data_IF_687114847057
#
_entry.id   IF_687114847057
#
_cell.length_a   1.000
_cell.length_b   1.000
_cell.length_c   1.000
_cell.angle_alpha   90.00
_cell.angle_beta   90.00
_cell.angle_gamma   90.00
#
_symmetry.space_group_name_H-M   'P 1'
#
loop_
_entity.id
_entity.type
_entity.pdbx_description
1 polymer ?
#
# COMPACT_ATOMS: atom_id res chain seq x y z
N UNK A 1 -9.79 -9.85 33.32
CA UNK A 1 -8.78 -9.36 33.33
C UNK A 1 -7.65 -10.21 31.77
N UNK A 2 -8.70 -9.35 31.27
CA UNK A 2 -7.65 -9.96 29.65
C UNK A 2 -6.36 -10.25 29.36
N UNK A 3 -5.55 -11.79 29.47
CA UNK A 3 -3.80 -11.53 29.26
C UNK A 3 -3.72 -11.13 28.20
N UNK A 4 -3.04 -9.94 28.73
CA UNK A 4 -1.83 -9.40 27.30
C UNK A 4 -1.31 -10.39 26.75
N UNK A 5 -1.50 -11.49 26.10
CA UNK A 5 -0.36 -11.99 25.29
C UNK A 5 0.55 -11.04 24.59
N UNK A 6 1.99 -10.86 25.01
CA UNK A 6 2.44 -9.90 24.28
C UNK A 6 3.28 -10.99 23.27
N UNK A 7 2.73 -10.32 22.07
CA UNK A 7 3.05 -11.70 20.70
C UNK A 7 3.97 -10.68 20.77
N UNK A 8 5.00 -11.52 20.33
CA UNK A 8 6.41 -11.21 20.18
C UNK A 8 6.76 -10.20 18.65
N UNK A 9 7.49 -9.21 18.75
CA UNK A 9 7.67 -8.33 17.43
C UNK A 9 8.09 -9.22 16.40
N UNK A 10 7.41 -9.12 15.60
CA UNK A 10 7.53 -9.65 14.09
C UNK A 10 9.50 -8.88 13.77
N UNK A 11 10.14 -9.43 13.50
CA UNK A 11 11.17 -8.76 12.87
C UNK A 11 11.35 -8.42 11.11
N UNK A 12 11.30 -7.01 10.48
CA UNK A 12 11.46 -6.59 9.09
C UNK A 12 11.75 -7.45 8.49
N UNK A 13 13.16 -8.03 8.77
CA UNK A 13 13.49 -9.01 7.66
C UNK A 13 12.51 -10.50 7.77
N UNK A 14 11.84 -10.95 8.78
CA UNK A 14 10.86 -11.78 8.47
C UNK A 14 9.84 -11.84 7.81
N UNK A 15 9.05 -10.21 8.00
CA UNK A 15 7.96 -10.39 7.11
C UNK A 15 8.37 -9.78 5.60
N UNK A 16 9.43 -9.07 5.44
CA UNK A 16 10.29 -9.00 4.12
C UNK A 16 10.02 -10.23 3.23
N UNK A 17 10.74 -11.70 4.23
CA UNK A 17 10.82 -12.81 3.28
C UNK A 17 9.30 -13.32 3.65
N UNK A 18 8.45 -13.13 4.21
CA UNK A 18 7.22 -13.94 3.76
C UNK A 18 6.48 -13.45 2.67
N UNK A 19 6.41 -11.69 2.21
CA UNK A 19 6.19 -10.61 1.29
C UNK A 19 6.66 -11.61 0.11
N UNK A 20 8.38 -11.91 0.18
CA UNK A 20 8.77 -12.49 -0.98
C UNK A 20 8.15 -13.55 -1.35
N UNK A 21 7.38 -14.85 -0.53
CA UNK A 21 6.47 -15.82 -1.06
C UNK A 21 5.36 -15.58 -1.91
N UNK A 22 4.66 -14.39 -1.42
CA UNK A 22 3.97 -13.97 -2.71
C UNK A 22 3.82 -13.93 -4.05
N UNK A 23 4.03 -14.23 -4.54
CA UNK A 23 4.02 -14.35 -6.23
C UNK A 23 3.01 -12.99 -6.48
N UNK A 24 4.08 -12.52 -7.96
CA UNK A 24 3.20 -11.62 -8.68
C UNK A 24 1.93 -12.09 -9.27
N UNK A 25 0.95 -10.67 -9.88
CA UNK A 25 -0.24 -11.56 -10.67
C UNK A 25 0.33 -12.13 -11.58
N UNK A 26 -0.29 -13.39 -12.34
CA UNK A 26 0.70 -14.03 -13.59
C UNK A 26 0.24 -13.83 -14.81
N UNK A 27 -0.83 -12.87 -14.92
CA UNK A 27 -1.17 -12.62 -16.25
C UNK A 27 -1.44 -10.92 -15.86
N UNK A 28 -0.80 -9.85 -15.54
CA UNK A 28 -0.71 -8.62 -15.18
C UNK A 28 -1.58 -7.86 -16.19
N UNK A 29 -2.32 -6.94 -16.55
CA UNK A 29 -2.89 -6.16 -17.45
C UNK A 29 -2.10 -4.85 -17.65
N UNK A 30 -1.85 -4.39 -18.66
CA UNK A 30 -1.18 -3.25 -18.67
C UNK A 30 -2.34 -1.95 -18.17
N UNK A 31 -3.89 -2.35 -18.82
CA UNK A 31 -5.11 -1.06 -18.83
C UNK A 31 -5.11 -1.02 -17.23
N UNK A 32 -5.13 -2.00 -16.10
CA UNK A 32 -5.02 -1.68 -14.71
C UNK A 32 -3.76 -1.40 -14.26
N UNK A 33 -2.44 -0.88 -14.59
CA UNK A 33 -1.28 -0.62 -14.32
C UNK A 33 -0.92 -1.42 -13.13
N UNK A 34 -1.15 -2.82 -13.34
CA UNK A 34 -0.75 -3.64 -11.98
C UNK A 34 0.63 -3.71 -11.90
N UNK A 35 1.33 -2.90 -11.49
CA UNK A 35 2.91 -2.57 -11.03
C UNK A 35 3.19 -3.45 -9.41
N UNK A 36 2.96 -5.12 -9.46
CA UNK A 36 3.78 -5.22 -8.02
C UNK A 36 4.44 -4.66 -7.19
N UNK A 37 3.86 -4.42 -5.70
CA UNK A 37 4.88 -3.53 -5.18
C UNK A 37 6.25 -4.44 -4.66
N UNK A 38 7.51 -3.75 -4.85
CA UNK A 38 8.45 -5.23 -3.88
C UNK A 38 8.74 -5.01 -2.35
N UNK A 39 8.80 -6.46 -2.51
CA UNK A 39 8.94 -6.88 -0.88
C UNK A 39 9.33 -6.11 -0.04
N UNK A 40 10.34 -5.10 -0.38
CA UNK A 40 11.24 -4.41 0.87
C UNK A 40 10.14 -3.42 0.80
N UNK A 41 9.81 -2.63 -0.21
CA UNK A 41 9.09 -1.44 0.07
C UNK A 41 7.65 -1.69 0.73
N UNK A 42 6.67 -3.05 0.89
CA UNK A 42 5.69 -2.83 1.46
C UNK A 42 5.79 -3.78 2.56
N UNK A 43 7.24 -4.27 2.82
CA UNK A 43 7.52 -4.01 4.08
C UNK A 43 8.07 -3.27 5.14
N UNK A 44 8.69 -2.17 4.34
CA UNK A 44 8.78 -1.05 4.94
C UNK A 44 7.66 -0.10 5.00
N UNK A 45 6.77 0.29 4.83
CA UNK A 45 5.29 0.80 5.18
C UNK A 45 4.73 -0.03 5.82
N UNK A 46 4.97 -1.82 6.10
CA UNK A 46 3.75 -2.24 7.24
C UNK A 46 4.30 -2.05 7.95
N UNK A 47 5.48 -1.98 8.27
CA UNK A 47 6.24 -2.15 9.73
C UNK A 47 6.50 -0.75 10.15
N UNK A 48 6.94 0.13 9.00
CA UNK A 48 6.40 1.56 10.10
C UNK A 48 4.66 1.96 10.26
N UNK A 49 3.65 1.17 9.91
CA UNK A 49 2.64 1.53 10.15
C UNK A 49 1.90 0.47 11.21
N UNK A 50 2.96 -0.31 11.57
CA UNK A 50 2.60 -1.29 12.52
C UNK A 50 3.27 -0.83 13.78
N UNK A 51 4.46 -0.12 13.53
CA UNK A 51 5.35 -0.30 15.01
C UNK A 51 6.09 1.20 15.41
N UNK A 52 5.52 2.23 14.24
CA UNK A 52 5.96 3.50 14.66
C UNK A 52 4.53 4.28 15.13
N UNK A 53 3.67 3.66 13.95
CA UNK A 53 2.48 4.64 13.92
C UNK A 53 0.96 3.80 15.40
N UNK A 54 1.01 2.31 14.98
CA UNK A 54 0.14 1.94 15.53
C UNK A 54 -0.97 1.76 14.92
N UNK A 55 -0.92 1.71 13.32
CA UNK A 55 -2.03 1.59 12.81
C UNK A 55 -2.68 0.34 12.02
N UNK A 56 -1.81 -1.01 12.37
CA UNK A 56 -2.09 -2.40 11.57
C UNK A 56 -2.20 -3.79 12.95
N UNK A 57 -1.79 -3.60 14.04
CA UNK A 57 -1.81 -4.62 15.18
C UNK A 57 -3.01 -3.91 16.05
N UNK A 58 -4.21 -5.28 15.89
CA UNK A 58 -5.18 -5.60 16.41
C UNK A 58 -6.03 -4.16 15.76
N UNK A 59 -6.04 -4.00 14.17
CA UNK A 59 -7.13 -2.70 13.72
C UNK A 59 -7.42 -3.62 13.08
N UNK A 60 -8.64 -2.95 12.69
CA UNK A 60 -9.38 -3.21 11.04
C UNK A 60 -8.40 -2.40 9.59
N UNK A 61 -8.10 -3.83 8.55
CA UNK A 61 -7.16 -3.04 7.85
C UNK A 61 -8.14 -3.50 6.45
N UNK A 62 -8.34 -2.00 5.60
CA UNK A 62 -8.64 -2.27 4.01
C UNK A 62 -7.37 -2.07 3.11
N UNK A 63 -7.16 -3.08 2.34
CA UNK A 63 -6.02 -3.00 1.12
C UNK A 63 -6.45 -2.95 -0.29
N UNK A 64 -7.10 -1.35 -0.72
CA UNK A 64 -7.73 -0.99 -1.83
C UNK A 64 -6.43 -0.97 -3.41
N UNK A 65 -7.46 -1.93 -4.09
CA UNK A 65 -6.61 -2.46 -5.20
C UNK A 65 -5.20 -3.64 -5.15
N UNK A 66 -6.00 -4.33 -4.49
CA UNK A 66 -5.14 -4.98 -3.67
C UNK A 66 -3.76 -5.92 -4.15
N UNK A 67 -4.45 -6.31 -5.68
CA UNK A 67 -3.42 -7.09 -6.63
C UNK A 67 -3.20 -8.63 -6.11
N UNK A 68 -2.25 -9.03 -5.72
CA UNK A 68 -2.35 -10.43 -5.06
C UNK A 68 -1.96 -10.49 -3.72
N UNK A 69 -2.27 -9.29 -3.24
CA UNK A 69 -2.68 -8.78 -1.66
C UNK A 69 -0.92 -8.61 -0.79
N UNK A 70 0.03 -8.43 -1.37
CA UNK A 70 1.29 -7.72 -0.61
C UNK A 70 0.89 -7.18 0.79
N UNK A 71 -0.04 -5.87 0.55
CA UNK A 71 -0.18 -5.34 1.57
C UNK A 71 -0.98 -5.58 2.32
N UNK A 72 -2.14 -6.29 2.53
CA UNK A 72 -2.98 -7.08 3.01
C UNK A 72 -2.36 -8.67 3.77
N UNK A 73 -2.08 -9.26 3.37
CA UNK A 73 -1.49 -10.73 3.50
C UNK A 73 -0.10 -10.03 4.17
N UNK A 74 0.60 -8.91 4.33
CA UNK A 74 1.49 -8.88 5.35
C UNK A 74 0.83 -7.69 6.45
N UNK A 75 -0.04 -7.42 6.72
CA UNK A 75 -0.89 -6.83 7.71
C UNK A 75 -1.49 -8.03 7.84
N UNK A 76 -1.97 -9.03 7.73
CA UNK A 76 -2.21 -9.88 8.25
C UNK A 76 -1.20 -10.55 9.12
N UNK A 77 0.01 -11.03 8.57
CA UNK A 77 1.28 -11.54 9.24
C UNK A 77 1.77 -10.82 10.62
N UNK A 78 1.56 -9.42 10.49
CA UNK A 78 1.82 -8.53 11.15
C UNK A 78 0.48 -8.59 12.58
N UNK A 79 -0.30 -9.07 12.62
CA UNK A 79 -1.43 -9.23 13.56
C UNK A 79 -2.28 -7.88 13.76
N UNK A 80 -3.12 -7.96 11.91
CA UNK A 80 -4.24 -7.24 12.09
C UNK A 80 -5.29 -8.24 12.90
N UNK A 81 -6.27 -7.31 13.17
CA UNK A 81 -7.31 -7.83 13.51
C UNK A 81 -8.32 -8.57 12.19
N UNK A 82 -8.81 -7.65 11.38
CA UNK A 82 -8.97 -8.14 10.61
C UNK A 82 -8.66 -7.57 8.96
N UNK A 83 -8.49 -8.17 7.86
CA UNK A 83 -7.87 -7.54 6.56
C UNK A 83 -9.23 -8.04 5.63
N UNK A 84 -9.45 -6.79 5.03
CA UNK A 84 -10.34 -6.87 3.95
C UNK A 84 -9.53 -6.66 2.60
N UNK A 85 -8.79 -7.04 1.17
CA UNK A 85 -8.67 -6.93 0.51
C UNK A 85 -9.85 -6.58 -0.99
N UNK A 86 -9.70 -5.76 -2.05
CA UNK A 86 -10.60 -5.55 -2.76
C UNK A 86 -9.45 -5.46 -4.11
N UNK A 87 -9.99 -6.50 -5.43
CA UNK A 87 -9.85 -5.85 -6.41
C UNK A 87 -10.32 -6.48 -7.69
N UNK A 88 -10.49 -5.49 -8.58
CA UNK A 88 -11.44 -5.71 -10.36
C UNK A 88 -10.61 -7.29 -10.55
N UNK A 89 -9.58 -7.66 -10.59
CA UNK A 89 -8.79 -8.87 -10.91
C UNK A 89 -8.91 -9.89 -9.90
N UNK A 90 -9.60 -10.86 -10.56
CA UNK A 90 -10.01 -12.38 -10.15
C UNK A 90 -8.85 -13.16 -10.45
N UNK A 91 -8.22 -12.73 -11.15
CA UNK A 91 -6.50 -13.66 -11.31
C UNK A 91 -6.00 -13.15 -10.25
N UNK A 92 -5.55 -12.20 -9.70
CA UNK A 92 -4.76 -11.41 -8.68
C UNK A 92 -5.53 -11.74 -7.36
N UNK A 93 -6.67 -11.81 -7.08
CA UNK A 93 -7.36 -12.09 -6.26
C UNK A 93 -7.30 -13.53 -5.70
N UNK A 94 -7.66 -14.36 -7.23
CA UNK A 94 -7.28 -16.24 -6.51
C UNK A 94 -5.49 -16.31 -5.97
N UNK A 95 -4.88 -15.63 -6.53
CA UNK A 95 -3.56 -15.64 -6.02
C UNK A 95 -3.61 -15.59 -4.32
N UNK A 96 -3.76 -14.52 -4.04
CA UNK A 96 -4.16 -14.07 -2.84
C UNK A 96 -4.49 -14.55 -1.65
N UNK A 97 -5.85 -15.41 -2.13
CA UNK A 97 -7.01 -16.44 -1.40
C UNK A 97 -6.11 -17.37 -1.56
N UNK A 98 -5.23 -18.12 -2.32
CA UNK A 98 -4.69 -19.35 -2.20
C UNK A 98 -3.64 -19.14 -0.97
N UNK A 99 -2.82 -17.77 -1.08
CA UNK A 99 -1.45 -18.03 0.30
C UNK A 99 -2.54 -18.33 1.26
N UNK A 100 -3.57 -17.16 1.53
CA UNK A 100 -4.04 -16.88 2.59
C UNK A 100 -4.72 -18.32 3.70
N UNK A 101 -5.30 -19.54 2.45
CA UNK A 101 -5.42 -20.33 2.75
C UNK A 101 -3.96 -21.47 2.96
N UNK A 102 -2.84 -21.48 2.27
CA UNK A 102 -1.91 -21.68 2.96
C UNK A 102 -1.41 -21.64 3.94
N UNK A 103 -1.50 -20.08 4.34
CA UNK A 103 -0.58 -19.76 5.81
C UNK A 103 -1.27 -19.70 6.65
N UNK A 104 -2.31 -19.87 6.67
CA UNK A 104 -3.71 -19.89 7.78
C UNK A 104 -4.21 -18.41 8.12
N UNK A 105 -3.59 -17.30 7.38
CA UNK A 105 -3.89 -16.36 7.67
C UNK A 105 -5.17 -15.59 7.64
N UNK A 106 -5.80 -14.92 8.55
CA UNK A 106 -6.74 -13.77 8.64
C UNK A 106 -7.18 -12.63 7.62
N UNK A 107 -7.57 -12.91 6.47
CA UNK A 107 -8.13 -12.07 5.29
C UNK A 107 -8.83 -12.72 4.17
N UNK A 108 -9.58 -11.28 4.34
CA UNK A 108 -11.15 -11.74 3.21
C UNK A 108 -10.63 -10.81 1.76
N UNK A 109 -11.35 -11.66 0.79
CA UNK A 109 -11.31 -11.26 0.04
C UNK A 109 -12.46 -10.50 -1.48
N UNK A 110 -12.76 -9.38 -2.02
CA UNK A 110 -13.88 -9.17 -2.45
C UNK A 110 -13.21 -9.07 -4.24
N UNK A 111 -13.51 -9.27 -5.28
CA UNK A 111 -13.38 -9.30 -6.43
C UNK A 111 -14.52 -7.87 -6.93
N UNK A 112 -14.04 -7.05 -7.65
CA UNK A 112 -14.98 -6.17 -7.53
C UNK A 112 -14.19 -4.24 -7.98
N UNK A 113 -15.30 -3.54 -8.06
CA UNK A 113 -14.65 -2.11 -8.21
C UNK A 113 -14.55 -1.33 -6.63
N UNK A 114 -13.74 -0.88 -6.21
CA UNK A 114 -13.27 0.06 -4.82
C UNK A 114 -14.75 0.77 -4.48
N UNK A 115 -15.41 1.13 -5.24
CA UNK A 115 -17.14 1.71 -5.15
C UNK A 115 -17.86 0.79 -4.41
N UNK A 116 -17.62 -0.47 -4.46
CA UNK A 116 -18.23 -1.64 -3.51
C UNK A 116 -17.89 -1.77 -2.39
N UNK A 117 -16.95 -1.08 -1.75
CA UNK A 117 -16.45 -1.28 -0.72
C UNK A 117 -17.13 -0.10 0.47
N UNK A 118 -17.98 -0.51 1.45
CA UNK A 118 -18.87 0.82 2.87
C UNK A 118 -18.40 0.46 4.17
N UNK A 119 -18.44 0.97 4.84
CA UNK A 119 -17.55 1.00 6.51
C UNK A 119 -16.94 1.67 6.59
N UNK A 120 -16.29 1.89 7.68
CA UNK A 120 -15.19 2.39 8.27
C UNK A 120 -14.27 1.17 8.69
N UNK A 121 -13.27 1.88 8.28
CA UNK A 121 -11.56 0.84 8.76
C UNK A 121 -10.85 1.61 9.40
N UNK A 122 -10.32 1.26 10.19
CA UNK A 122 -9.31 1.60 11.16
C UNK A 122 -7.95 2.39 10.29
N UNK A 123 -7.71 1.49 9.49
CA UNK A 123 -6.62 1.80 8.50
C UNK A 123 -6.65 1.41 6.80
N UNK A 124 -6.51 2.48 5.83
CA UNK A 124 -6.25 1.84 4.70
C UNK A 124 -5.17 1.91 4.08
N UNK A 125 -4.77 0.73 3.50
CA UNK A 125 -3.49 0.54 2.75
C UNK A 125 -4.00 0.59 1.22
N UNK A 126 -2.68 1.72 0.36
CA UNK A 126 -3.43 1.01 -0.98
C UNK A 126 -2.31 1.86 -1.81
N UNK A 127 -2.07 0.75 -3.23
CA UNK A 127 -0.43 1.40 -4.18
C UNK A 127 -1.65 1.49 -5.81
N UNK A 128 -2.25 2.50 -5.53
CA UNK A 128 -3.02 2.77 -6.59
C UNK A 128 -2.21 3.03 -8.22
N UNK A 129 -3.30 2.50 -8.92
CA UNK A 129 -3.12 3.28 -10.11
C UNK A 129 -2.19 4.28 -10.31
N UNK A 130 -1.14 4.96 -10.85
CA UNK A 130 -0.96 6.33 -10.84
C UNK A 130 -1.37 6.92 -12.00
N UNK A 131 -2.51 6.21 -12.90
CA UNK A 131 -3.21 7.44 -13.92
C UNK A 131 -2.49 7.75 -15.70
N UNK A 132 -1.54 6.81 -15.80
CA UNK A 132 -0.93 7.13 -16.92
C UNK A 132 -1.38 5.90 -17.91
N UNK A 133 -2.48 5.34 -17.45
CA UNK A 133 -3.51 4.61 -18.74
C UNK A 133 -5.26 5.24 -18.51
N UNK A 134 -5.43 5.50 -17.03
CA UNK A 134 -7.02 6.13 -16.73
C UNK A 134 -6.54 7.37 -16.07
N UNK A 135 -6.68 8.50 -17.15
CA UNK A 135 -6.18 9.70 -15.83
C UNK A 135 -7.05 9.85 -14.44
N UNK A 136 -6.57 10.34 -13.68
CA UNK A 136 -7.18 10.31 -12.18
C UNK A 136 -7.91 9.25 -11.58
N UNK A 137 -7.09 8.19 -12.03
CA UNK A 137 -7.56 6.94 -11.24
C UNK A 137 -7.10 6.87 -10.20
N UNK A 138 -5.95 7.51 -9.87
CA UNK A 138 -5.10 7.73 -8.30
C UNK A 138 -6.27 8.28 -7.18
N UNK A 139 -6.65 9.50 -8.09
CA UNK A 139 -8.06 10.46 -7.10
C UNK A 139 -9.16 9.33 -6.77
N UNK A 140 -9.77 8.62 -7.47
CA UNK A 140 -11.15 8.05 -7.23
C UNK A 140 -10.76 6.82 -6.12
N UNK A 141 -9.60 6.35 -6.07
CA UNK A 141 -9.29 5.35 -4.91
C UNK A 141 -8.57 6.47 -3.81
N UNK A 142 -8.20 7.16 -3.69
CA UNK A 142 -7.87 9.02 -3.00
C UNK A 142 -9.29 9.21 -2.24
N UNK A 143 -10.13 9.11 -2.78
CA UNK A 143 -11.45 9.55 -2.61
C UNK A 143 -12.08 8.74 -1.79
N UNK A 144 -12.01 7.91 -2.43
CA UNK A 144 -13.10 5.95 -1.64
C UNK A 144 -11.80 5.90 -0.16
N UNK A 145 -10.65 5.89 -0.50
CA UNK A 145 -9.83 6.05 1.05
C UNK A 145 -10.05 6.87 2.49
N UNK A 146 -10.07 8.35 2.08
CA UNK A 146 -10.59 9.20 2.43
C UNK A 146 -12.26 9.35 3.19
N UNK A 147 -12.71 8.82 2.67
CA UNK A 147 -14.47 8.30 2.70
C UNK A 147 -14.75 7.08 4.08
N UNK A 148 -13.62 6.19 3.83
CA UNK A 148 -13.84 4.57 4.62
C UNK A 148 -13.05 4.59 5.72
N UNK A 149 -11.47 4.92 5.62
CA UNK A 149 -10.50 4.93 6.33
C UNK A 149 -10.19 6.03 7.51
N UNK A 150 -9.72 6.08 9.13
CA UNK A 150 -9.38 6.87 9.56
C UNK A 150 -7.95 7.15 9.46
N UNK A 151 -7.15 6.05 9.24
CA UNK A 151 -5.48 6.62 8.70
C UNK A 151 -5.66 5.66 7.07
N UNK A 152 -4.61 6.24 6.56
CA UNK A 152 -4.73 5.66 4.88
C UNK A 152 -2.97 6.20 4.66
N UNK A 153 -2.65 4.78 3.91
CA UNK A 153 -1.31 5.14 3.55
C UNK A 153 -1.38 5.08 2.18
N UNK A 154 -1.08 5.82 1.27
CA UNK A 154 -1.07 5.98 -0.28
C UNK A 154 -0.14 6.26 -0.72
N UNK A 155 0.42 5.13 -2.08
CA UNK A 155 1.35 5.81 -2.68
C UNK A 155 1.04 6.23 -3.87
N UNK A 156 2.03 7.33 -4.20
CA UNK A 156 1.50 8.33 -5.41
C UNK A 156 2.92 8.01 -6.23
N UNK A 157 3.18 8.78 -7.36
CA UNK A 157 4.95 9.24 -8.32
C UNK A 157 4.99 10.43 -7.82
N UNK A 158 6.10 10.64 -7.81
CA UNK A 158 6.98 11.45 -7.39
C UNK A 158 6.35 12.37 -8.37
N UNK A 159 6.28 13.99 -7.84
CA UNK A 159 6.05 14.95 -8.92
C UNK A 159 7.28 15.08 -10.30
N UNK A 160 8.27 14.94 -9.50
CA UNK A 160 9.92 15.52 -10.22
C UNK A 160 10.61 14.29 -9.85
N UNK A 161 11.36 13.59 -11.36
CA UNK A 161 12.04 12.22 -11.36
C UNK A 161 13.43 13.53 -11.17
N UNK A 162 14.23 13.70 -9.94
CA UNK A 162 15.49 14.17 -9.74
C UNK A 162 16.85 13.02 -9.73
N UNK A 163 17.40 13.13 -10.13
CA UNK A 163 18.35 12.11 -10.34
C UNK A 163 19.40 12.18 -9.06
N UNK A 164 19.31 13.05 -8.14
CA UNK A 164 19.80 13.66 -6.94
C UNK A 164 18.67 12.97 -5.84
N UNK A 165 17.94 13.33 -6.01
CA UNK A 165 16.66 12.15 -4.75
C UNK A 165 17.38 10.80 -4.99
N UNK A 166 16.98 10.73 -6.42
CA UNK A 166 17.80 9.23 -6.41
C UNK A 166 18.85 8.66 -6.14
N UNK A 167 19.41 9.50 -5.91
CA UNK A 167 21.11 9.43 -5.38
C UNK A 167 21.34 9.19 -3.90
N UNK A 168 20.38 10.15 -3.09
CA UNK A 168 19.93 10.52 -1.97
C UNK A 168 19.60 9.04 -1.25
N UNK A 169 18.25 8.59 -2.27
CA UNK A 169 17.37 7.51 -1.56
C UNK A 169 18.18 6.15 -1.50
N UNK A 170 18.97 6.15 -2.45
CA UNK A 170 19.94 4.59 -2.52
C UNK A 170 21.31 4.85 -1.54
N UNK A 171 21.73 6.12 -1.11
CA UNK A 171 22.72 6.54 -0.18
C UNK A 171 22.54 6.56 1.25
N UNK A 172 21.20 6.28 2.00
CA UNK A 172 20.75 6.30 3.03
C UNK A 172 19.80 5.18 3.60
N UNK A 173 20.83 4.16 4.42
CA UNK A 173 20.30 2.94 5.16
C UNK A 173 18.69 3.23 5.37
N UNK A 174 18.27 4.31 5.24
CA UNK A 174 16.65 4.81 5.86
C UNK A 174 16.01 5.38 4.46
N UNK A 175 15.34 3.81 4.36
CA UNK A 175 14.62 4.09 2.88
C UNK A 175 13.74 5.02 2.84
N UNK A 176 13.32 5.77 3.71
CA UNK A 176 12.31 6.91 3.69
C UNK A 176 13.03 8.31 3.91
N UNK A 177 12.81 8.67 2.94
CA UNK A 177 13.01 10.28 2.93
C UNK A 177 11.82 11.39 2.62
N UNK A 178 11.98 12.20 4.27
CA UNK A 178 11.05 12.86 4.49
C UNK A 178 10.91 14.04 3.38
N UNK A 179 9.40 14.04 2.29
CA UNK A 179 9.32 14.85 1.54
C UNK A 179 8.39 16.38 1.71
N UNK A 180 8.26 17.17 1.20
CA UNK A 180 7.26 18.13 1.17
C UNK A 180 6.15 17.23 0.31
N UNK A 181 4.22 17.37 0.96
CA UNK A 181 3.59 17.06 0.14
C UNK A 181 3.28 18.18 -1.08
N UNK A 182 3.25 17.67 -2.41
CA UNK A 182 2.68 18.53 -3.93
C UNK A 182 1.08 19.43 -2.83
N UNK A 183 1.36 20.60 -3.67
CA UNK A 183 -0.02 21.81 -3.45
C UNK A 183 -1.37 21.43 -3.81
N UNK A 184 -1.20 20.28 -4.99
CA UNK A 184 -1.99 19.27 -5.13
C UNK A 184 -2.79 18.60 -4.16
N UNK A 185 -1.95 18.05 -3.92
CA UNK A 185 -2.54 16.74 -2.70
C UNK A 185 -3.01 17.69 -1.70
N UNK A 186 -1.73 18.63 -0.84
CA UNK A 186 -2.59 19.16 0.44
C UNK A 186 -3.85 19.86 0.09
N UNK A 187 -4.13 20.52 -1.30
CA UNK A 187 -5.76 20.98 -1.33
C UNK A 187 -6.88 19.55 -1.47
N UNK A 188 -6.22 18.79 -2.07
CA UNK A 188 -7.34 17.89 -2.44
C UNK A 188 -7.57 16.72 -1.33
N UNK A 189 -6.56 16.35 -0.47
CA UNK A 189 -6.61 15.33 0.73
C UNK A 189 -7.52 16.32 2.04
N UNK A 190 -7.07 18.07 2.02
CA UNK A 190 -8.07 19.06 2.85
C UNK A 190 -9.30 19.10 2.19
N UNK A 191 -9.69 19.41 1.23
CA UNK A 191 -10.89 19.25 0.56
C UNK A 191 -12.03 17.98 1.37
N UNK A 192 -11.33 16.72 0.66
CA UNK A 192 -12.06 15.41 1.05
C UNK A 192 -11.61 14.79 2.94
N UNK A 193 -11.60 16.07 3.20
CA UNK A 193 -11.59 16.04 4.96
C UNK A 193 -10.59 15.00 5.41
N UNK A 194 -9.17 15.27 4.89
CA UNK A 194 -8.19 14.63 5.39
C UNK A 194 -7.21 15.91 5.91
N UNK A 195 -6.12 15.04 6.52
CA UNK A 195 -4.83 15.81 6.61
C UNK A 195 -3.75 14.74 6.67
N UNK A 196 -2.78 15.68 5.61
CA UNK A 196 -1.37 15.01 5.39
C UNK A 196 -0.88 15.00 6.53
N UNK A 197 -0.05 13.84 7.48
CA UNK A 197 0.99 14.46 8.61
C UNK A 197 2.14 13.80 8.85
N UNK A 198 2.70 13.17 7.49
CA UNK A 198 3.66 13.02 6.69
C UNK A 198 3.70 12.30 4.95
N UNK A 199 4.97 12.74 4.49
CA UNK A 199 5.03 12.18 3.01
C UNK A 199 6.81 11.88 3.25
N UNK A 200 6.64 10.66 2.33
CA UNK A 200 8.40 10.22 2.81
C UNK A 200 8.07 9.62 0.84
N UNK A 201 9.91 10.04 0.50
CA UNK A 201 10.11 9.45 -0.78
C UNK A 201 10.34 8.38 -0.91
N UNK A 202 10.37 7.23 -1.66
CA UNK A 202 10.75 5.92 -1.48
C UNK A 202 11.40 5.39 -2.49
N UNK A 203 12.63 4.24 -2.90
CA UNK A 203 13.00 4.22 -4.57
C UNK A 203 11.93 2.83 -4.71
N UNK A 204 11.54 2.59 -5.96
CA UNK A 204 10.34 1.42 -6.03
C UNK A 204 10.81 0.81 -7.13
N UNK A 205 11.34 -0.48 -7.06
CA UNK A 205 12.08 -1.47 -8.49
C UNK A 205 10.70 -1.29 -9.05
N UNK A 206 10.40 -1.41 -9.87
CA UNK A 206 9.20 -2.12 -11.41
C UNK A 206 10.40 -3.19 -11.97
N UNK A 207 9.87 -4.66 -12.05
CA UNK A 207 10.58 -5.76 -12.73
C UNK A 207 9.85 -5.19 -14.32
N UNK A 208 10.34 -5.45 -15.14
CA UNK A 208 9.90 -5.69 -16.47
C UNK A 208 8.50 -6.42 -16.78
N UNK A 209 7.47 -6.09 -16.73
CA UNK A 209 5.95 -6.74 -16.51
C UNK A 209 5.79 -6.85 -18.10
N UNK A 210 5.93 -5.77 -19.00
CA UNK A 210 5.34 -5.53 -20.18
C UNK A 210 6.05 -5.84 -21.36
N UNK A 211 6.34 -5.83 -22.55
CA UNK A 211 6.85 -5.56 -23.93
C UNK A 211 7.00 -4.31 -24.28
N UNK A 212 6.92 -3.14 -23.90
CA UNK A 212 6.33 -2.27 -24.05
C UNK A 212 8.25 -1.41 -22.95
N UNK A 213 8.45 -2.14 -22.23
CA UNK A 213 9.36 -1.95 -20.91
C UNK A 213 10.62 -2.06 -21.62
N UNK A 214 11.39 -0.99 -21.88
CA UNK A 214 12.89 -1.18 -22.68
C UNK A 214 14.20 -2.08 -21.48
N UNK A 215 13.80 -1.68 -20.19
CA UNK A 215 14.58 -2.22 -19.32
C UNK A 215 14.01 -3.02 -18.55
N UNK A 216 14.84 -4.30 -18.32
CA UNK A 216 14.85 -5.21 -17.63
C UNK A 216 14.07 -5.05 -15.96
N UNK A 217 14.89 -3.92 -15.32
CA UNK A 217 14.27 -3.25 -13.93
C UNK A 217 14.12 -1.70 -14.14
N UNK A 218 13.59 -1.10 -13.73
CA UNK A 218 12.94 0.65 -13.86
C UNK A 218 12.76 0.65 -12.14
N UNK A 219 13.47 1.80 -11.78
CA UNK A 219 13.76 2.20 -10.71
C UNK A 219 12.49 3.94 -11.08
N UNK A 220 11.50 3.84 -10.22
CA UNK A 220 10.52 5.13 -10.11
C UNK A 220 11.10 5.80 -8.55
N UNK A 221 10.93 6.94 -8.65
CA UNK A 221 10.34 7.78 -6.85
C UNK A 221 9.06 7.11 -7.02
N UNK A 222 8.73 6.98 -5.78
CA UNK A 222 7.14 7.52 -5.12
C UNK A 222 7.18 8.08 -3.63
N UNK A 223 5.75 8.74 -3.53
CA UNK A 223 5.31 9.20 -2.61
C UNK A 223 5.02 8.30 -1.27
N UNK A 224 5.06 7.96 -0.03
CA UNK A 224 3.87 7.18 0.23
C UNK A 224 3.25 8.61 1.29
N UNK A 225 2.39 8.39 1.41
CA UNK A 225 1.09 9.71 1.80
C UNK A 225 0.65 8.78 2.80
N UNK A 226 1.39 9.70 4.09
CA UNK A 226 0.59 9.45 5.87
C UNK A 226 -0.79 10.51 5.58
N UNK A 227 -2.08 9.92 5.84
CA UNK A 227 -3.49 10.76 5.82
C UNK A 227 -3.82 10.55 7.18
N UNK A 228 -4.48 11.41 7.55
CA UNK A 228 -5.77 11.18 9.00
C UNK A 228 -6.81 11.52 8.36
N UNK A 229 -7.99 11.29 8.50
CA UNK A 229 -9.13 11.61 8.72
C UNK A 229 -9.71 12.61 9.76
N UNK A 230 -9.70 13.71 9.50
CA UNK A 230 -10.15 14.73 10.36
C UNK A 230 -11.42 14.68 11.26
N UNK A 231 -11.61 13.98 11.93
CA UNK A 231 -12.77 13.68 12.85
C UNK A 231 -13.54 15.07 13.53
N UNK A 232 -14.42 16.01 12.54
CA UNK A 232 -14.73 17.04 13.13
C UNK A 232 -15.50 16.76 14.24
N UNK A 233 -15.16 16.96 15.48
CA UNK A 233 -15.81 17.17 16.85
C UNK A 233 -16.98 18.00 16.86
#
# INVERSE_FOLDING_TARGET
>A
MEEFDQKRIVRKLDLERFISTIKPNPSPKASLEQYTISEQVAADILYFAAYTNGDIIGKTVLDLGCGTGRLALGASFLGAKTVVGIDVDETAIAVASEITKIQKLNADWIIGDISAVAGEFDTVLQNPPFGVQKRRADREFLEKALEIGCSIYSLHNHPLTDEHLIHRLRKTNNRFLQVEASSFMKRFVGANGGVIVAVYALLMTIPRMFDFHTKLRHNIVVDLYVIRKNFHS
#
